data_IF_084687903705
#
_entry.id   IF_084687903705
#
_cell.length_a   1.000
_cell.length_b   1.000
_cell.length_c   1.000
_cell.angle_alpha   90.00
_cell.angle_beta   90.00
_cell.angle_gamma   90.00
#
_symmetry.space_group_name_H-M   'P 1'
#
loop_
_entity.id
_entity.type
_entity.pdbx_description
1 polymer ?
#
# COMPACT_ATOMS: atom_id res chain seq x y z
N UNK A 1 20.50 -83.03 50.88
CA UNK A 1 19.80 -82.71 49.98
C UNK A 1 19.47 -81.03 49.87
N UNK A 2 20.70 -80.30 49.44
CA UNK A 2 21.00 -78.97 49.53
C UNK A 2 21.51 -78.58 47.94
N UNK A 3 20.34 -77.93 47.23
CA UNK A 3 20.75 -77.46 46.42
C UNK A 3 21.00 -76.06 45.95
N UNK A 4 22.36 -75.34 46.12
CA UNK A 4 23.01 -74.06 46.44
C UNK A 4 22.36 -73.49 45.07
N UNK A 5 21.85 -72.48 44.96
CA UNK A 5 21.62 -71.30 43.97
C UNK A 5 22.46 -70.46 44.01
N UNK A 6 23.13 -70.26 42.76
CA UNK A 6 24.24 -69.15 42.85
C UNK A 6 23.78 -67.74 41.65
N UNK A 7 23.55 -66.99 42.86
CA UNK A 7 23.05 -65.46 42.43
C UNK A 7 24.47 -65.08 41.54
N UNK A 8 24.11 -64.52 40.17
CA UNK A 8 24.87 -64.08 39.51
C UNK A 8 24.19 -62.36 39.65
N UNK A 9 25.33 -61.22 40.24
CA UNK A 9 24.98 -60.28 39.88
C UNK A 9 25.37 -59.83 38.73
N UNK A 10 23.97 -59.37 38.17
CA UNK A 10 24.20 -58.57 37.26
C UNK A 10 24.57 -56.71 37.53
N UNK A 11 26.05 -56.42 37.24
CA UNK A 11 25.73 -55.01 37.30
C UNK A 11 25.47 -53.92 35.87
N UNK A 12 24.64 -53.65 36.28
CA UNK A 12 23.57 -52.47 34.81
C UNK A 12 24.97 -51.00 34.88
N UNK A 13 25.59 -51.21 33.39
CA UNK A 13 25.68 -49.89 33.09
C UNK A 13 24.83 -48.95 33.22
N UNK A 14 24.86 -48.12 33.39
CA UNK A 14 24.44 -46.88 33.09
C UNK A 14 25.78 -46.36 32.11
N UNK A 15 24.22 -45.99 30.94
CA UNK A 15 24.77 -45.52 29.70
C UNK A 15 24.03 -44.03 30.03
N UNK A 16 25.04 -43.25 30.58
CA UNK A 16 24.24 -41.78 30.21
C UNK A 16 24.15 -41.14 29.17
N UNK A 17 22.68 -40.88 28.06
CA UNK A 17 22.42 -40.82 26.82
C UNK A 17 22.70 -39.05 26.92
N UNK A 18 23.47 -38.44 26.54
CA UNK A 18 23.69 -37.01 26.65
C UNK A 18 22.44 -36.46 25.04
N UNK A 19 21.73 -36.45 25.45
CA UNK A 19 20.43 -35.83 24.54
C UNK A 19 20.67 -34.06 24.23
N UNK A 20 21.79 -33.71 23.06
CA UNK A 20 22.14 -32.71 22.34
C UNK A 20 21.02 -32.50 22.10
N UNK A 21 20.02 -31.06 22.79
CA UNK A 21 19.60 -30.16 22.31
C UNK A 21 19.78 -29.57 21.14
N UNK A 22 20.06 -29.54 19.93
CA UNK A 22 20.19 -28.46 19.01
C UNK A 22 19.47 -28.02 18.72
N UNK A 23 19.38 -26.45 18.71
CA UNK A 23 18.69 -25.54 18.62
C UNK A 23 18.00 -25.49 17.23
N UNK A 24 16.80 -25.56 16.73
CA UNK A 24 16.09 -25.81 15.94
C UNK A 24 16.54 -24.35 14.64
N UNK A 25 16.24 -24.49 13.62
CA UNK A 25 16.67 -23.57 12.72
C UNK A 25 15.23 -22.03 13.24
N UNK A 26 15.54 -20.96 13.40
CA UNK A 26 15.00 -19.93 13.76
C UNK A 26 14.16 -19.76 12.16
N UNK A 27 12.31 -20.56 12.55
CA UNK A 27 11.10 -19.71 11.98
C UNK A 27 11.30 -18.34 11.30
N UNK A 28 11.93 -18.24 10.31
CA UNK A 28 11.73 -17.30 9.40
C UNK A 28 10.41 -16.80 9.12
N UNK A 29 9.17 -15.61 10.19
CA UNK A 29 7.94 -15.82 9.66
C UNK A 29 8.48 -14.53 8.37
N UNK A 30 8.70 -15.40 7.21
CA UNK A 30 8.01 -14.60 5.77
C UNK A 30 6.67 -13.36 5.66
N UNK A 31 6.69 -12.43 6.26
CA UNK A 31 6.07 -11.21 6.45
C UNK A 31 5.07 -11.34 5.57
N UNK A 32 4.18 -12.23 4.69
CA UNK A 32 3.50 -11.42 3.40
C UNK A 32 2.90 -10.25 3.37
N UNK A 33 4.02 -9.32 2.41
CA UNK A 33 3.11 -8.04 2.96
C UNK A 33 1.83 -8.07 1.94
N UNK A 34 0.72 -7.38 2.38
CA UNK A 34 -0.56 -7.32 2.09
C UNK A 34 -0.53 -6.24 0.95
N UNK A 35 -1.84 -6.91 -0.12
CA UNK A 35 -1.91 -5.85 -1.34
C UNK A 35 -1.95 -4.41 -0.98
N UNK A 36 -2.60 -4.07 0.34
CA UNK A 36 -3.18 -2.76 0.56
C UNK A 36 -1.48 -2.05 0.89
N UNK A 37 -0.95 -2.40 1.74
CA UNK A 37 0.21 -2.04 2.69
C UNK A 37 1.37 -1.47 1.37
N UNK A 38 1.48 -2.66 -0.19
CA UNK A 38 2.33 -2.21 -1.11
C UNK A 38 1.54 -1.50 -1.79
N UNK A 39 -0.36 -0.85 -1.90
CA UNK A 39 -1.10 0.17 -2.42
C UNK A 39 -0.56 1.55 -1.69
N UNK A 40 -0.32 1.50 -0.38
CA UNK A 40 -0.49 2.49 0.56
C UNK A 40 0.96 3.17 0.77
N UNK A 41 1.94 2.07 0.16
CA UNK A 41 2.88 2.88 -0.12
C UNK A 41 3.28 3.63 -1.28
N UNK A 42 2.77 2.93 -2.48
CA UNK A 42 2.55 3.96 -3.36
C UNK A 42 1.99 4.86 -3.40
N UNK A 43 0.78 4.70 -2.55
CA UNK A 43 0.52 6.18 -2.50
C UNK A 43 0.97 7.81 -1.31
N UNK A 44 1.73 6.75 -0.75
CA UNK A 44 2.78 8.02 0.01
C UNK A 44 3.95 8.06 -1.21
N UNK A 45 4.30 7.62 -1.87
CA UNK A 45 5.68 7.50 -2.97
C UNK A 45 5.01 8.73 -4.12
N UNK A 46 4.10 8.30 -4.25
CA UNK A 46 2.98 9.98 -5.61
C UNK A 46 3.27 10.81 -4.66
N UNK A 47 2.91 11.67 -3.44
CA UNK A 47 2.90 12.40 -2.78
C UNK A 47 4.53 12.94 -2.89
N UNK A 48 5.69 12.57 -3.15
CA UNK A 48 7.06 12.78 -3.48
C UNK A 48 6.97 13.28 -4.86
N UNK A 49 6.59 12.12 -6.16
CA UNK A 49 6.38 12.64 -7.31
C UNK A 49 5.76 13.20 -8.01
N UNK A 50 4.85 13.71 -7.37
CA UNK A 50 4.16 14.66 -8.55
C UNK A 50 4.10 15.88 -7.80
N UNK A 51 3.98 16.80 -8.37
CA UNK A 51 3.52 18.07 -8.00
C UNK A 51 2.33 18.92 -8.43
N UNK A 52 2.15 18.98 -7.45
CA UNK A 52 0.50 20.50 -7.08
C UNK A 52 1.09 21.74 -7.94
N UNK A 53 0.26 22.45 -8.12
CA UNK A 53 -0.30 23.47 -8.59
C UNK A 53 -0.26 24.38 -6.99
N UNK A 54 0.54 25.37 -7.10
CA UNK A 54 0.63 25.98 -5.61
C UNK A 54 -1.17 26.80 -5.11
N UNK A 55 -2.04 26.78 -6.17
CA UNK A 55 -3.32 26.17 -5.72
C UNK A 55 -4.15 25.28 -5.06
N UNK A 56 -3.45 24.10 -5.45
CA UNK A 56 -4.11 22.99 -4.63
C UNK A 56 -3.74 23.25 -3.57
N UNK A 57 -3.35 24.07 -2.71
CA UNK A 57 -3.52 23.96 -1.03
C UNK A 57 -3.47 25.25 -0.63
N UNK A 58 -4.68 25.10 0.54
CA UNK A 58 -4.95 26.37 1.32
C UNK A 58 -4.22 26.93 2.14
N UNK A 59 -2.84 26.75 2.16
CA UNK A 59 -1.66 27.69 2.18
C UNK A 59 -0.37 26.72 2.12
N UNK A 60 0.32 28.18 2.16
CA UNK A 60 1.75 27.25 2.02
C UNK A 60 2.41 26.11 2.76
N UNK A 61 2.09 26.06 4.39
CA UNK A 61 1.94 25.19 4.83
C UNK A 61 1.20 23.97 5.23
N UNK A 62 0.05 23.74 4.63
CA UNK A 62 -0.84 23.14 4.63
C UNK A 62 -0.76 21.85 4.13
N UNK A 63 -1.32 20.67 4.95
CA UNK A 63 -0.33 19.06 4.72
C UNK A 63 -0.80 18.78 3.29
N UNK A 64 0.18 17.68 2.55
CA UNK A 64 -0.73 17.02 1.79
C UNK A 64 -1.62 15.98 2.26
N UNK A 65 -2.88 15.84 1.92
CA UNK A 65 -4.05 15.47 2.07
C UNK A 65 -4.49 13.92 1.34
N UNK A 66 -4.12 12.97 1.75
CA UNK A 66 -4.84 11.82 1.08
C UNK A 66 -5.81 11.17 1.51
N UNK A 67 -6.76 11.33 0.59
CA UNK A 67 -8.04 11.21 0.82
C UNK A 67 -8.51 9.40 0.59
N UNK A 68 -9.25 8.63 1.12
CA UNK A 68 -9.69 7.76 0.99
C UNK A 68 -11.09 7.84 0.55
N UNK A 69 -12.29 6.95 -0.17
CA UNK A 69 -13.37 7.13 0.08
C UNK A 69 -13.93 6.06 -0.31
N UNK A 70 -14.98 5.67 0.87
CA UNK A 70 -15.93 4.95 1.88
C UNK A 70 -14.40 3.36 1.47
N UNK A 71 -13.65 3.11 1.92
CA UNK A 71 -12.20 1.82 2.19
C UNK A 71 -11.75 2.03 3.44
N UNK A 72 -12.54 1.24 4.55
CA UNK A 72 -11.83 1.98 5.89
C UNK A 72 -10.57 1.02 6.07
N UNK A 73 -10.82 -0.42 5.69
CA UNK A 73 -9.26 -0.89 5.56
C UNK A 73 -8.12 -0.39 5.12
N UNK A 74 -8.11 -0.17 3.79
CA UNK A 74 -7.19 0.42 3.06
C UNK A 74 -6.75 2.10 4.16
N UNK A 75 -7.63 2.59 4.36
CA UNK A 75 -7.74 4.11 4.87
C UNK A 75 -6.41 3.33 6.61
N UNK A 76 -7.10 2.27 7.31
CA UNK A 76 -5.95 1.91 8.32
C UNK A 76 -4.51 1.84 7.79
N UNK A 77 -4.49 0.85 6.90
CA UNK A 77 -3.40 0.57 6.11
C UNK A 77 -2.37 1.91 5.89
N UNK A 78 -3.27 2.96 5.23
CA UNK A 78 -2.08 4.13 5.14
C UNK A 78 -1.76 5.24 5.99
N UNK A 79 -2.76 5.19 6.77
CA UNK A 79 -2.60 5.51 8.05
C UNK A 79 -1.04 5.65 8.80
N UNK A 80 -0.79 3.72 8.82
CA UNK A 80 0.22 3.30 9.11
C UNK A 80 1.57 3.96 8.52
N UNK A 81 1.44 3.49 7.28
CA UNK A 81 2.78 3.89 6.64
C UNK A 81 2.78 5.40 6.54
N UNK A 82 1.88 6.48 6.72
CA UNK A 82 2.20 7.89 6.61
C UNK A 82 2.34 8.65 7.88
N UNK A 83 2.28 7.64 8.92
CA UNK A 83 2.66 8.36 10.21
C UNK A 83 4.31 8.91 10.63
N UNK A 84 3.55 10.36 11.09
CA UNK A 84 4.78 11.38 11.22
C UNK A 84 5.57 11.55 10.01
N UNK A 85 4.84 10.87 8.67
CA UNK A 85 5.76 11.37 7.35
C UNK A 85 5.49 12.69 7.23
N UNK A 86 6.53 13.50 6.17
CA UNK A 86 6.46 14.91 5.57
C UNK A 86 7.64 14.52 4.14
N UNK A 87 7.02 15.49 3.39
CA UNK A 87 6.80 15.85 2.09
C UNK A 87 7.28 17.07 1.78
N UNK A 88 8.63 17.58 1.05
CA UNK A 88 8.55 19.48 0.89
C UNK A 88 8.26 20.10 2.24
N UNK A 89 8.49 19.54 3.36
CA UNK A 89 8.39 20.43 4.24
C UNK A 89 6.51 20.62 5.19
N UNK A 90 5.74 19.84 4.56
CA UNK A 90 4.39 19.55 4.36
C UNK A 90 3.67 18.39 5.15
N UNK A 91 3.20 18.22 6.31
CA UNK A 91 2.90 16.53 6.68
C UNK A 91 1.97 16.27 5.76
N UNK A 92 1.87 14.88 5.86
CA UNK A 92 1.24 13.79 4.81
C UNK A 92 0.25 13.58 6.08
N UNK A 93 -0.78 13.62 5.71
CA UNK A 93 -2.24 13.44 6.26
C UNK A 93 -3.64 12.58 5.81
N UNK A 94 -3.83 11.41 6.29
CA UNK A 94 -4.97 10.58 5.72
C UNK A 94 -6.52 11.23 6.10
N UNK A 95 -7.56 11.35 4.93
CA UNK A 95 -8.57 12.21 5.10
C UNK A 95 -9.36 10.95 4.95
N UNK A 96 -10.36 10.16 5.45
CA UNK A 96 -11.52 9.20 4.88
C UNK A 96 -12.71 10.65 4.51
N UNK A 97 -13.28 10.17 3.49
CA UNK A 97 -14.29 10.95 2.30
C UNK A 97 -15.48 9.79 2.07
N UNK A 98 -16.55 10.46 2.13
CA UNK A 98 -17.68 9.78 1.60
C UNK A 98 -18.41 9.70 -0.11
N UNK A 99 -18.11 11.38 -0.33
CA UNK A 99 -18.77 11.61 -1.44
C UNK A 99 -17.31 12.11 -2.18
N UNK A 100 -17.31 12.86 -3.63
CA UNK A 100 -16.57 13.27 -4.47
C UNK A 100 -16.49 14.85 -4.01
N UNK A 101 -17.26 15.16 -3.76
CA UNK A 101 -17.29 16.46 -3.11
C UNK A 101 -16.13 17.05 -1.84
N UNK A 102 -16.52 15.95 -0.90
CA UNK A 102 -15.62 15.98 0.09
C UNK A 102 -13.95 15.67 -0.19
N UNK A 103 -13.35 14.98 -1.38
CA UNK A 103 -12.76 15.37 -2.27
C UNK A 103 -11.94 16.65 -2.88
N UNK A 104 -12.68 17.75 -2.56
CA UNK A 104 -12.22 18.76 -3.40
C UNK A 104 -11.28 19.55 -2.25
N UNK A 105 -10.19 19.63 -2.22
CA UNK A 105 -9.17 20.19 -1.89
C UNK A 105 -8.56 19.30 -1.09
N UNK A 106 -8.41 17.57 -1.36
CA UNK A 106 -7.52 16.64 -1.34
C UNK A 106 -6.06 16.75 -2.23
N UNK A 107 -5.12 15.86 -2.01
CA UNK A 107 -4.06 15.95 -3.44
C UNK A 107 -4.15 14.97 -3.71
N UNK A 108 -4.55 13.56 -3.32
CA UNK A 108 -4.90 12.52 -3.45
C UNK A 108 -6.31 12.04 -3.26
N UNK A 109 -6.90 11.57 -4.17
CA UNK A 109 -8.00 10.52 -3.99
C UNK A 109 -8.11 9.34 -4.42
N UNK A 110 -8.00 8.56 -3.31
CA UNK A 110 -7.87 6.95 -3.74
C UNK A 110 -9.34 6.43 -3.81
N UNK A 111 -9.98 5.21 -5.07
CA UNK A 111 -10.87 5.28 -5.14
C UNK A 111 -10.99 3.60 -5.58
N UNK A 112 -11.58 2.79 -4.50
CA UNK A 112 -11.21 1.31 -4.50
C UNK A 112 -12.32 0.68 -5.69
N UNK A 113 -11.95 -0.47 -5.72
CA UNK A 113 -13.38 -1.27 -6.71
C UNK A 113 -14.45 -1.57 -6.07
N UNK A 114 -14.88 -1.32 -5.27
CA UNK A 114 -16.18 -1.30 -4.12
C UNK A 114 -16.43 -0.12 -5.08
N UNK A 115 -16.15 0.82 -5.31
CA UNK A 115 -16.73 2.12 -5.97
C UNK A 115 -16.81 2.01 -7.31
N UNK A 116 -16.40 1.32 -8.18
CA UNK A 116 -15.96 0.86 -9.24
C UNK A 116 -17.34 1.90 -10.19
N UNK A 117 -18.09 1.49 -9.82
CA UNK A 117 -20.03 1.68 -10.54
C UNK A 117 -20.21 3.22 -10.50
N UNK A 118 -19.47 4.04 -9.47
CA UNK A 118 -19.69 5.23 -9.14
C UNK A 118 -18.11 6.15 -10.33
N UNK A 119 -17.38 5.18 -10.52
CA UNK A 119 -15.73 5.93 -10.80
C UNK A 119 -16.07 6.74 -11.60
N UNK A 120 -16.85 6.85 -12.53
CA UNK A 120 -16.89 7.89 -13.68
C UNK A 120 -18.05 8.54 -13.37
N UNK A 121 -18.60 8.90 -12.30
CA UNK A 121 -19.35 10.33 -11.79
C UNK A 121 -18.26 11.00 -10.31
N UNK A 122 -17.43 10.35 -10.01
CA UNK A 122 -16.79 10.89 -9.14
C UNK A 122 -15.44 11.08 -10.00
N UNK A 123 -15.51 10.88 -10.76
CA UNK A 123 -13.99 11.25 -11.86
C UNK A 123 -14.30 12.99 -12.89
N UNK A 124 -15.60 12.73 -13.17
CA UNK A 124 -16.39 13.99 -13.62
C UNK A 124 -16.56 15.05 -12.63
N UNK A 125 -16.85 14.74 -11.90
CA UNK A 125 -17.16 15.67 -10.38
C UNK A 125 -15.67 16.40 -10.00
N UNK A 126 -14.43 15.22 -10.33
CA UNK A 126 -13.26 16.43 -10.02
C UNK A 126 -12.22 16.56 -11.42
N UNK A 127 -13.15 16.65 -12.05
CA UNK A 127 -12.45 16.77 -13.54
C UNK A 127 -12.32 18.59 -13.14
N UNK A 128 -11.05 19.43 -14.10
CA UNK A 128 -10.13 19.89 -14.19
C UNK A 128 -9.81 20.76 -12.49
N UNK A 129 -10.13 19.59 -11.46
CA UNK A 129 -9.87 20.01 -10.47
C UNK A 129 -7.97 19.53 -10.08
N UNK A 130 -7.37 19.91 -9.62
CA UNK A 130 -5.12 19.75 -9.30
C UNK A 130 -5.76 18.36 -7.92
N UNK A 131 -6.91 17.31 -8.08
CA UNK A 131 -7.00 16.40 -7.62
C UNK A 131 -6.50 14.65 -8.26
N UNK A 132 -5.05 14.00 -7.88
CA UNK A 132 -4.74 13.01 -8.45
C UNK A 132 -5.58 11.78 -8.26
N UNK A 133 -6.38 11.27 -9.10
CA UNK A 133 -7.56 10.25 -8.87
C UNK A 133 -6.58 9.20 -8.79
N UNK A 134 -5.98 7.95 -8.18
CA UNK A 134 -5.89 6.73 -8.28
C UNK A 134 -6.88 5.58 -7.94
N UNK A 135 -7.05 4.98 -8.67
CA UNK A 135 -8.20 3.34 -8.80
C UNK A 135 -7.20 2.08 -8.97
N UNK A 136 -8.44 1.33 -9.07
CA UNK A 136 -7.86 -0.36 -9.10
C UNK A 136 -8.89 -0.86 -9.90
N UNK A 137 -9.80 -0.26 -11.01
CA UNK A 137 -10.97 -0.86 -11.45
C UNK A 137 -10.08 -0.98 -12.43
N UNK A 138 -10.66 -1.56 -13.73
CA UNK A 138 -10.92 -2.38 -15.27
C UNK A 138 -11.68 -1.13 -15.47
N UNK A 139 -10.22 -0.17 -16.91
CA UNK A 139 -11.14 0.68 -17.70
C UNK A 139 -11.13 2.32 -16.81
N UNK A 140 -10.22 2.48 -15.50
CA UNK A 140 -10.31 3.27 -14.46
C UNK A 140 -9.52 4.25 -15.06
N UNK A 141 -8.44 4.02 -16.23
CA UNK A 141 -7.87 5.32 -16.95
C UNK A 141 -8.60 5.77 -18.35
N UNK A 142 -9.65 4.82 -18.88
CA UNK A 142 -10.61 5.37 -20.06
C UNK A 142 -11.50 5.73 -19.47
N UNK A 143 -12.03 5.93 -18.37
CA UNK A 143 -13.13 6.92 -17.60
C UNK A 143 -12.20 8.14 -17.22
N UNK A 144 -11.04 8.27 -17.60
CA UNK A 144 -10.65 9.89 -17.33
C UNK A 144 -9.60 9.71 -16.29
N UNK A 145 -9.22 8.56 -15.34
CA UNK A 145 -8.51 8.20 -13.91
C UNK A 145 -7.21 8.65 -14.60
N UNK A 146 -6.13 9.03 -13.18
CA UNK A 146 -5.01 9.67 -13.49
C UNK A 146 -4.08 8.47 -13.76
N UNK A 147 -4.35 7.67 -12.30
CA UNK A 147 -3.51 6.30 -11.86
C UNK A 147 -4.21 5.19 -11.53
N UNK A 148 -3.63 4.03 -12.50
CA UNK A 148 -4.41 3.00 -11.56
C UNK A 148 -3.45 1.56 -11.52
N UNK A 149 -4.13 0.65 -10.56
CA UNK A 149 -3.36 0.14 -9.84
C UNK A 149 -3.93 -1.21 -10.60
N UNK A 150 -3.14 -2.33 -10.88
CA UNK A 150 -3.42 -3.34 -11.51
C UNK A 150 -2.67 -4.05 -11.01
N UNK A 151 -3.42 -5.34 -10.04
CA UNK A 151 -2.59 -6.94 -10.01
C UNK A 151 -2.47 -7.90 -10.91
N UNK A 152 -1.17 -7.91 -11.13
CA UNK A 152 -0.35 -9.14 -12.13
C UNK A 152 0.39 -10.08 -11.50
N UNK A 153 0.09 -11.18 -11.53
CA UNK A 153 1.34 -11.88 -11.15
C UNK A 153 1.51 -12.04 -10.08
N UNK A 154 0.80 -11.59 -8.41
CA UNK A 154 0.39 -11.46 -7.41
C UNK A 154 1.66 -10.16 -7.06
N UNK A 155 1.77 -8.99 -8.23
CA UNK A 155 2.27 -7.76 -8.01
C UNK A 155 1.41 -6.61 -8.59
N UNK A 156 1.56 -5.86 -7.34
CA UNK A 156 0.81 -4.36 -7.54
C UNK A 156 1.87 -3.82 -8.89
N UNK A 157 1.09 -3.73 -10.05
CA UNK A 157 1.54 -2.88 -11.46
C UNK A 157 0.96 -1.01 -11.19
N UNK A 158 1.52 -0.79 -12.21
CA UNK A 158 0.84 0.97 -11.85
C UNK A 158 0.66 1.51 -13.66
N UNK A 159 -0.76 2.03 -14.12
CA UNK A 159 -0.69 2.39 -15.02
C UNK A 159 -0.85 3.53 -14.84
N UNK A 160 -0.43 4.49 -16.08
CA UNK A 160 -0.22 5.81 -15.69
C UNK A 160 -1.44 6.64 -16.80
N UNK A 161 -2.55 7.57 -17.15
CA UNK A 161 -2.83 8.84 -17.42
C UNK A 161 -2.28 10.00 -17.73
N UNK A 162 -0.75 10.31 -18.28
CA UNK A 162 -0.40 11.68 -18.33
C UNK A 162 -1.28 12.23 -19.18
N UNK A 163 -1.52 12.37 -20.07
CA UNK A 163 -2.56 13.34 -20.09
C UNK A 163 -3.73 13.79 -19.30
N UNK A 164 -4.42 13.15 -18.70
CA UNK A 164 -5.38 13.49 -17.84
C UNK A 164 -4.97 14.15 -16.28
N UNK A 165 -3.51 13.44 -16.03
CA UNK A 165 -3.16 14.40 -15.06
C UNK A 165 -2.64 15.44 -15.92
N UNK A 166 -1.84 16.43 -16.88
CA UNK A 166 -1.25 17.32 -17.52
C UNK A 166 -3.04 18.28 -17.76
N UNK A 167 -4.35 17.89 -17.96
CA UNK A 167 -5.07 18.23 -17.90
C UNK A 167 -5.67 18.99 -15.97
N UNK A 168 -5.19 17.92 -15.43
CA UNK A 168 -5.62 18.44 -13.94
C UNK A 168 -4.03 19.50 -13.10
N UNK A 169 -3.39 19.59 -14.05
CA UNK A 169 -2.21 20.60 -13.72
C UNK A 169 -1.48 20.06 -12.89
N UNK A 170 -1.15 18.66 -12.68
CA UNK A 170 -0.05 17.80 -12.49
C UNK A 170 1.21 18.01 -13.26
N UNK A 171 2.04 17.50 -12.58
CA UNK A 171 3.73 17.14 -13.27
C UNK A 171 3.41 16.08 -12.72
N UNK A 172 3.61 15.11 -13.34
CA UNK A 172 4.63 13.78 -12.87
C UNK A 172 5.81 13.66 -13.28
N UNK A 173 6.79 13.72 -12.12
CA UNK A 173 7.78 12.63 -12.51
C UNK A 173 8.09 11.83 -13.53
N UNK A 174 9.50 11.78 -14.11
CA UNK A 174 9.84 10.86 -15.26
C UNK A 174 10.18 9.64 -14.67
N UNK A 175 10.72 10.24 -13.12
CA UNK A 175 10.58 8.23 -12.33
C UNK A 175 9.80 7.68 -12.10
N UNK A 176 8.43 8.82 -11.68
CA UNK A 176 7.55 7.72 -11.04
C UNK A 176 6.78 7.17 -12.92
N UNK A 177 6.95 7.96 -14.00
CA UNK A 177 6.65 7.54 -15.07
C UNK A 177 7.49 6.37 -15.77
N UNK A 178 8.24 6.09 -15.36
CA UNK A 178 9.79 4.99 -15.95
C UNK A 178 9.26 3.71 -14.90
N UNK A 179 8.27 3.81 -13.81
CA UNK A 179 8.23 2.63 -13.12
C UNK A 179 6.64 1.94 -13.37
N UNK A 180 5.90 2.86 -14.66
CA UNK A 180 4.16 2.27 -14.57
C UNK A 180 4.15 1.34 -15.92
N UNK A 181 3.96 0.50 -16.33
CA UNK A 181 3.48 -0.21 -17.10
C UNK A 181 2.97 0.08 -18.03
N UNK A 182 2.33 0.72 -18.21
CA UNK A 182 1.68 1.77 -19.12
C UNK A 182 1.74 3.29 -18.77
N UNK A 183 1.72 4.06 -19.76
CA UNK A 183 1.77 5.22 -19.43
C UNK A 183 0.82 6.15 -21.14
N UNK A 184 -0.54 6.17 -21.12
CA UNK A 184 -1.25 7.23 -21.88
C UNK A 184 -0.65 8.48 -21.84
N UNK A 185 -0.24 8.98 -23.13
CA UNK A 185 0.35 10.29 -23.26
C UNK A 185 -1.57 10.86 -23.86
#
# INVERSE_FOLDING_TARGET
MQCRRQVRMCWPLLGTALLLLLPGPPLSCAQNVSEYQVKAAYLYNFSKFVEWPAQAFASPVAPIRLCVLKEQAFESELNQVVKGKMVGGRAVTVVPVQTAEQSLGCQILFIASSQDKQSRQIIDTLRNTSVLTVGESEGFLERGGIINFVLQDDRVQLQVNHKAATQAGLHISSRLLSVAKLVIQ
#
